data_IF_111359556222
#
_entry.id   IF_111359556222
#
_cell.length_a   1.000
_cell.length_b   1.000
_cell.length_c   1.000
_cell.angle_alpha   90.00
_cell.angle_beta   90.00
_cell.angle_gamma   90.00
#
_symmetry.space_group_name_H-M   'P 1'
#
loop_
_entity.id
_entity.type
_entity.pdbx_description
1 polymer ?
#
# COMPACT_ATOMS: atom_id res chain seq x y z
N UNK A 1 8.93 12.10 18.89
CA UNK A 1 10.16 10.80 19.25
C UNK A 1 9.88 10.54 20.56
N UNK A 2 10.00 8.90 20.88
CA UNK A 2 9.88 8.89 22.08
C UNK A 2 11.47 9.10 22.69
N UNK A 3 11.95 9.26 24.29
CA UNK A 3 13.19 9.24 24.63
C UNK A 3 13.74 8.07 24.08
N UNK A 4 13.43 6.73 23.80
CA UNK A 4 14.09 5.56 23.69
C UNK A 4 14.59 5.93 22.10
N UNK A 5 13.71 6.62 21.23
CA UNK A 5 14.03 6.45 19.71
C UNK A 5 15.16 7.87 19.68
N UNK A 6 14.61 8.84 20.81
CA UNK A 6 15.94 9.90 20.68
C UNK A 6 17.94 9.19 21.02
N UNK A 7 17.36 8.42 22.05
CA UNK A 7 18.44 7.95 22.83
C UNK A 7 18.79 6.72 21.67
N UNK A 8 18.55 5.82 20.58
CA UNK A 8 18.86 5.34 19.74
C UNK A 8 19.56 6.31 18.64
N UNK A 9 19.17 6.76 18.24
CA UNK A 9 19.82 8.21 17.18
C UNK A 9 20.73 9.12 17.58
N UNK A 10 21.07 8.73 18.92
CA UNK A 10 22.21 9.71 19.26
C UNK A 10 23.86 8.32 19.60
N UNK A 11 22.98 6.91 20.09
CA UNK A 11 23.84 6.20 19.52
C UNK A 11 24.80 5.88 18.51
N UNK A 12 24.16 5.87 17.32
CA UNK A 12 24.37 5.84 15.69
C UNK A 12 25.13 7.09 15.33
N UNK A 13 25.60 8.04 16.22
CA UNK A 13 26.58 9.02 15.85
C UNK A 13 27.83 9.40 16.75
N UNK A 14 28.62 8.02 17.07
CA UNK A 14 29.43 7.81 18.25
C UNK A 14 30.36 9.11 19.11
N UNK A 15 29.02 10.66 19.32
CA UNK A 15 29.22 11.39 19.86
C UNK A 15 27.78 10.72 20.96
N UNK A 16 28.15 10.64 22.44
CA UNK A 16 26.79 10.94 23.51
C UNK A 16 27.03 11.95 24.26
N UNK A 17 26.87 13.14 23.07
CA UNK A 17 26.24 14.48 24.39
C UNK A 17 25.67 13.22 25.55
N UNK A 18 25.84 14.16 26.75
CA UNK A 18 24.67 13.99 27.22
C UNK A 18 23.18 13.57 27.46
N UNK A 19 23.00 12.68 27.04
CA UNK A 19 21.10 12.19 26.68
C UNK A 19 20.39 13.66 27.08
N UNK A 20 20.43 13.92 28.05
CA UNK A 20 19.48 14.86 28.93
C UNK A 20 19.73 16.40 28.11
N UNK A 21 20.91 16.75 27.78
CA UNK A 21 21.20 17.84 27.37
C UNK A 21 21.08 18.44 25.83
N UNK A 22 20.68 16.84 25.07
CA UNK A 22 20.02 16.98 23.63
C UNK A 22 18.45 17.62 23.40
N UNK A 23 17.92 16.12 24.97
CA UNK A 23 16.76 16.64 25.04
C UNK A 23 15.93 17.44 25.69
N UNK A 24 16.85 18.48 26.50
CA UNK A 24 16.03 19.98 27.05
C UNK A 24 16.11 20.70 26.02
N UNK A 25 17.10 20.58 24.82
CA UNK A 25 17.14 21.39 23.77
C UNK A 25 16.27 20.92 22.64
N UNK A 26 15.52 19.87 22.61
CA UNK A 26 14.48 19.78 21.43
C UNK A 26 13.30 20.15 22.11
N UNK A 27 11.80 20.40 21.26
CA UNK A 27 10.75 20.46 21.69
C UNK A 27 10.36 19.41 22.40
N UNK A 28 9.23 19.92 23.47
CA UNK A 28 8.79 18.83 24.10
C UNK A 28 7.19 18.84 24.28
N UNK A 29 6.17 17.84 24.01
CA UNK A 29 4.82 17.63 24.18
C UNK A 29 4.35 16.89 25.02
N UNK A 30 3.58 17.04 25.74
CA UNK A 30 2.75 15.71 26.38
C UNK A 30 2.87 14.34 25.62
N UNK A 31 2.91 13.56 25.67
CA UNK A 31 2.59 11.60 24.64
C UNK A 31 1.24 11.71 24.90
N UNK A 32 0.25 12.04 26.09
CA UNK A 32 -0.79 11.79 26.61
C UNK A 32 -1.39 13.22 27.56
N UNK A 33 -2.64 13.66 26.94
CA UNK A 33 -3.18 14.82 27.79
C UNK A 33 -4.78 14.27 28.69
N UNK A 34 -4.79 14.89 29.35
CA UNK A 34 -6.42 14.80 30.26
C UNK A 34 -7.29 15.76 29.46
N UNK A 35 -8.36 15.09 28.61
CA UNK A 35 -9.51 15.78 28.41
C UNK A 35 -10.72 15.79 29.49
N UNK A 36 -11.68 16.59 29.15
CA UNK A 36 -13.02 16.20 29.57
C UNK A 36 -13.61 15.38 30.04
N UNK A 37 -13.43 14.55 28.73
CA UNK A 37 -14.03 12.78 28.57
C UNK A 37 -13.14 11.96 28.47
N UNK A 38 -11.82 11.92 29.29
CA UNK A 38 -10.66 10.89 29.41
C UNK A 38 -9.63 11.56 28.86
N UNK A 39 -8.94 10.63 28.17
CA UNK A 39 -7.65 10.95 28.18
C UNK A 39 -7.80 11.19 26.81
N UNK A 40 -6.49 11.98 25.57
CA UNK A 40 -6.18 11.98 24.64
C UNK A 40 -4.96 11.74 24.25
N UNK A 41 -4.21 10.37 23.30
CA UNK A 41 -3.12 10.44 22.81
C UNK A 41 -2.45 11.26 21.98
N UNK A 42 -1.62 12.16 22.22
CA UNK A 42 -1.44 13.07 21.28
C UNK A 42 -0.27 12.53 19.91
N UNK A 43 0.56 11.17 20.46
CA UNK A 43 0.86 10.37 19.40
C UNK A 43 -0.02 9.88 17.83
N UNK A 44 -1.50 9.58 18.59
CA UNK A 44 -2.06 8.87 17.46
C UNK A 44 -3.42 9.50 17.71
N UNK A 45 -3.85 10.18 18.04
CA UNK A 45 -4.86 10.59 18.61
C UNK A 45 -6.49 9.87 18.44
N UNK A 46 -5.97 9.21 19.56
CA UNK A 46 -6.54 8.24 20.02
C UNK A 46 -7.53 8.72 21.51
N UNK A 47 -8.45 9.01 21.33
CA UNK A 47 -9.48 9.86 22.45
C UNK A 47 -10.56 8.38 22.97
N UNK A 48 -10.75 7.28 22.34
CA UNK A 48 -11.77 6.15 22.86
C UNK A 48 -11.17 5.32 24.45
N UNK A 49 -11.94 5.71 25.44
CA UNK A 49 -11.18 5.43 26.43
C UNK A 49 -10.74 3.69 26.59
N UNK A 50 -11.70 3.17 26.31
CA UNK A 50 -11.20 1.67 25.63
C UNK A 50 -9.89 0.90 25.77
N UNK A 51 -9.72 2.33 24.96
CA UNK A 51 -7.96 1.86 24.47
C UNK A 51 -7.06 2.53 25.42
N UNK A 52 -7.21 3.10 26.37
CA UNK A 52 -6.45 3.39 27.29
C UNK A 52 -6.70 2.16 28.60
N UNK A 53 -5.66 2.02 29.34
CA UNK A 53 -5.04 1.01 30.40
C UNK A 53 -4.41 1.62 31.11
N UNK A 54 -4.65 1.58 32.56
CA UNK A 54 -3.99 1.80 33.75
C UNK A 54 -2.71 0.73 34.29
N UNK A 55 -1.88 1.13 34.28
CA UNK A 55 -0.91 -0.33 34.84
C UNK A 55 -1.28 -0.42 36.01
N UNK A 56 -1.15 -1.47 36.41
CA UNK A 56 -1.54 -2.39 37.78
C UNK A 56 -0.63 -2.47 38.81
N UNK A 57 0.76 -1.24 38.55
CA UNK A 57 1.50 -0.68 39.62
C UNK A 57 1.03 0.05 40.38
N UNK A 58 -0.42 0.55 40.82
CA UNK A 58 -1.37 1.43 41.62
C UNK A 58 -0.75 0.06 43.05
N UNK A 59 -0.98 -1.14 42.76
CA UNK A 59 -1.36 -2.32 43.53
C UNK A 59 0.18 -2.93 43.77
N UNK A 60 0.88 -2.75 43.27
CA UNK A 60 2.53 -3.30 44.02
C UNK A 60 3.62 -2.23 44.51
N UNK A 61 3.24 -1.25 44.17
CA UNK A 61 4.20 -0.20 44.25
C UNK A 61 4.17 1.39 44.61
N UNK A 62 2.99 1.23 45.59
CA UNK A 62 2.41 2.70 46.39
C UNK A 62 2.19 3.83 45.40
N UNK A 63 2.03 3.65 44.29
CA UNK A 63 2.51 4.79 43.41
C UNK A 63 1.14 5.77 43.54
N UNK A 64 1.31 6.98 43.81
CA UNK A 64 0.11 7.72 43.91
C UNK A 64 -0.41 7.86 42.59
N UNK A 65 0.51 8.28 41.34
CA UNK A 65 -0.44 8.71 40.14
C UNK A 65 -0.35 7.72 39.04
N UNK A 66 -1.84 7.95 38.80
CA UNK A 66 -2.50 7.30 37.34
C UNK A 66 -1.57 7.35 36.69
N UNK A 67 -1.30 5.69 36.17
CA UNK A 67 -0.18 5.85 34.88
C UNK A 67 -1.36 5.06 33.86
N UNK A 68 -1.65 5.97 32.98
CA UNK A 68 -2.27 5.34 31.81
C UNK A 68 -1.76 5.50 30.44
N UNK A 69 -1.54 4.24 29.84
CA UNK A 69 -0.97 4.17 28.24
C UNK A 69 -2.05 3.76 27.16
N UNK A 70 -1.63 4.35 25.65
CA UNK A 70 -2.81 3.78 24.84
C UNK A 70 -1.88 2.78 23.99
N UNK A 71 -3.20 1.65 23.89
CA UNK A 71 -3.74 0.31 23.40
C UNK A 71 -2.84 0.44 22.18
N UNK A 72 -3.63 1.50 21.42
CA UNK A 72 -3.71 2.23 19.85
C UNK A 72 -1.68 1.82 19.65
N UNK A 73 -0.97 2.36 20.44
CA UNK A 73 0.52 2.73 20.54
C UNK A 73 1.43 1.77 20.74
N UNK A 74 0.89 0.46 20.87
CA UNK A 74 1.49 -0.40 21.77
C UNK A 74 2.92 -1.14 20.52
N UNK A 75 2.28 -0.89 18.98
CA UNK A 75 3.03 -1.43 18.31
C UNK A 75 4.29 -0.49 17.87
N UNK A 76 4.24 0.58 18.50
CA UNK A 76 5.46 1.98 18.21
C UNK A 76 6.16 2.05 19.35
N UNK A 77 5.82 1.35 20.45
CA UNK A 77 6.53 1.10 21.61
C UNK A 77 5.29 1.90 22.36
N UNK A 78 5.49 1.71 23.77
CA UNK A 78 4.36 2.33 24.52
C UNK A 78 4.74 3.55 25.12
N UNK A 79 3.50 4.50 25.19
CA UNK A 79 3.72 5.51 26.11
C UNK A 79 2.30 5.74 26.83
N UNK A 80 3.15 6.59 28.15
CA UNK A 80 2.23 6.75 29.22
C UNK A 80 1.96 8.07 29.44
N UNK A 81 1.16 8.43 30.44
CA UNK A 81 0.76 9.61 30.71
C UNK A 81 1.90 9.77 31.70
N UNK A 82 2.48 10.94 31.12
CA UNK A 82 3.69 11.90 32.12
C UNK A 82 4.98 11.75 30.92
N UNK A 83 4.77 10.99 29.72
CA UNK A 83 6.03 11.07 28.99
C UNK A 83 5.86 11.99 28.25
N UNK A 84 6.84 12.83 27.83
CA UNK A 84 7.52 13.23 26.49
C UNK A 84 7.55 13.24 25.21
N UNK A 85 6.70 13.65 24.19
CA UNK A 85 7.26 13.70 22.70
C UNK A 85 8.05 14.65 22.09
N UNK A 86 9.41 14.04 21.68
CA UNK A 86 10.30 15.38 21.43
C UNK A 86 10.39 15.22 20.05
N UNK A 87 10.54 16.71 19.68
CA UNK A 87 10.31 17.09 17.91
C UNK A 87 11.77 17.50 17.33
N UNK A 88 12.14 17.33 16.50
CA UNK A 88 13.08 17.76 15.59
C UNK A 88 13.05 18.77 14.57
N UNK A 89 13.19 20.07 15.12
CA UNK A 89 12.89 21.08 14.20
C UNK A 89 13.66 21.12 12.89
N UNK A 90 12.15 21.47 11.73
CA UNK A 90 12.45 21.32 10.99
C UNK A 90 13.53 22.54 10.08
N UNK A 91 14.37 21.91 9.26
CA UNK A 91 15.30 22.98 8.81
C UNK A 91 14.35 23.84 7.69
N UNK A 92 14.83 25.42 7.17
CA UNK A 92 14.04 25.78 6.66
C UNK A 92 14.68 25.61 5.07
N UNK A 93 13.30 24.88 4.57
CA UNK A 93 13.27 23.93 2.93
C UNK A 93 12.97 24.14 2.15
N UNK A 94 13.24 26.13 1.94
CA UNK A 94 12.77 26.35 -0.03
C UNK A 94 13.81 27.09 -0.51
N UNK A 95 14.60 26.70 -1.32
CA UNK A 95 15.34 27.63 -1.85
C UNK A 95 14.45 28.39 -2.75
N UNK A 96 15.18 30.17 -2.95
CA UNK A 96 14.18 31.05 -3.64
C UNK A 96 14.59 30.35 -5.30
N UNK A 97 15.75 29.97 -5.23
CA UNK A 97 15.87 29.17 -6.91
C UNK A 97 16.25 27.86 -7.06
N UNK A 98 15.26 26.94 -7.88
CA UNK A 98 15.52 25.54 -7.65
C UNK A 98 16.73 24.73 -8.63
N UNK A 99 17.23 24.45 -7.48
CA UNK A 99 18.99 23.40 -8.18
C UNK A 99 18.77 22.79 -9.52
N UNK A 100 19.59 21.95 -9.85
CA UNK A 100 19.70 21.41 -10.94
C UNK A 100 18.71 19.74 -10.72
N UNK A 101 18.52 19.27 -11.65
CA UNK A 101 17.53 17.87 -11.72
C UNK A 101 18.41 17.41 -10.56
N UNK A 102 17.47 16.64 -9.41
CA UNK A 102 18.35 15.16 -9.08
C UNK A 102 17.37 13.87 -9.66
N UNK A 103 16.85 14.37 -10.46
CA UNK A 103 16.52 12.56 -11.23
C UNK A 103 17.23 12.26 -11.93
N UNK A 104 17.59 10.76 -11.96
CA UNK A 104 18.54 10.23 -12.75
C UNK A 104 18.25 9.14 -14.11
N UNK A 105 16.79 9.06 -13.72
CA UNK A 105 15.48 8.05 -14.08
C UNK A 105 15.97 8.33 -15.92
N UNK A 106 16.32 7.56 -16.94
CA UNK A 106 16.52 7.67 -18.11
C UNK A 106 15.17 6.75 -18.95
N UNK A 107 14.30 6.69 -18.09
CA UNK A 107 13.47 6.11 -18.78
C UNK A 107 12.62 7.23 -19.50
N UNK A 108 11.19 7.38 -20.66
CA UNK A 108 10.34 7.81 -20.94
C UNK A 108 9.09 7.73 -20.80
N UNK A 109 8.16 9.08 -20.07
CA UNK A 109 6.80 8.59 -19.34
C UNK A 109 5.65 8.76 -21.05
N UNK A 110 4.81 7.34 -20.80
CA UNK A 110 3.93 7.78 -22.10
C UNK A 110 3.23 9.04 -21.90
N UNK A 111 2.63 9.46 -23.01
CA UNK A 111 2.37 10.90 -23.08
C UNK A 111 1.00 10.35 -22.19
N UNK A 112 0.24 10.04 -21.32
CA UNK A 112 -1.09 9.90 -20.49
C UNK A 112 -0.06 10.31 -19.16
N UNK A 113 0.95 9.09 -18.79
CA UNK A 113 1.82 9.30 -17.39
C UNK A 113 2.14 10.98 -17.43
N UNK A 114 2.75 11.46 -18.67
CA UNK A 114 3.45 12.82 -18.90
C UNK A 114 2.42 13.79 -18.05
N UNK A 115 1.05 13.84 -18.67
CA UNK A 115 -0.35 14.20 -18.44
C UNK A 115 -0.61 14.57 -17.22
N UNK A 116 -0.38 13.19 -16.49
CA UNK A 116 -0.80 13.30 -15.10
C UNK A 116 0.47 13.76 -14.25
N UNK A 117 1.87 13.73 -14.73
CA UNK A 117 2.58 13.81 -13.98
C UNK A 117 2.56 15.71 -13.76
N UNK A 118 2.25 16.61 -14.90
CA UNK A 118 2.44 17.37 -15.51
C UNK A 118 0.71 18.31 -14.13
N UNK A 119 -0.43 17.38 -14.26
CA UNK A 119 -1.85 17.82 -13.73
C UNK A 119 -1.47 17.76 -11.84
N UNK A 120 -0.14 16.76 -11.18
CA UNK A 120 0.12 16.71 -10.06
C UNK A 120 1.13 17.75 -9.86
N UNK A 121 1.96 18.22 -10.67
CA UNK A 121 2.79 19.36 -10.41
C UNK A 121 2.16 20.71 -10.21
N UNK A 122 0.97 21.22 -11.20
CA UNK A 122 -0.05 21.79 -10.96
C UNK A 122 -0.92 22.23 -10.00
N UNK A 123 -0.89 21.17 -9.17
CA UNK A 123 -1.86 20.47 -7.96
C UNK A 123 -0.97 21.40 -6.66
N UNK A 124 0.41 21.15 -6.94
CA UNK A 124 1.29 21.56 -5.59
C UNK A 124 0.84 23.07 -5.58
N UNK A 125 0.30 24.32 -6.59
CA UNK A 125 0.04 25.28 -6.33
C UNK A 125 -0.94 25.48 -5.37
N UNK A 126 -1.94 24.17 -4.98
CA UNK A 126 -2.93 24.60 -4.28
C UNK A 126 -2.89 23.24 -2.96
N UNK A 127 -2.04 23.87 -2.20
CA UNK A 127 -1.66 22.99 -1.11
C UNK A 127 -3.45 22.79 -0.37
N UNK A 128 -4.26 23.59 -0.59
CA UNK A 128 -5.17 23.50 0.76
C UNK A 128 -6.36 22.34 0.10
N UNK A 129 -5.87 21.37 -1.16
CA UNK A 129 -7.01 20.55 -0.93
C UNK A 129 -6.00 19.40 -1.74
N UNK A 130 -6.26 17.92 -0.91
CA UNK A 130 -6.05 16.68 -1.43
C UNK A 130 -6.36 16.39 -2.82
N UNK A 131 -5.09 15.68 -3.73
CA UNK A 131 -5.12 15.47 -4.73
C UNK A 131 -4.99 13.91 -4.93
N UNK A 132 -6.17 13.36 -5.97
CA UNK A 132 -5.95 11.36 -5.86
C UNK A 132 -5.36 11.52 -7.40
N UNK A 133 -4.53 10.60 -7.62
CA UNK A 133 -4.26 9.75 -8.97
C UNK A 133 -5.26 8.41 -8.77
N UNK A 134 -5.75 8.51 -9.35
CA UNK A 134 -7.00 7.08 -9.74
C UNK A 134 -6.35 6.77 -11.54
N UNK A 135 -5.44 5.66 -10.96
CA UNK A 135 -4.82 5.28 -11.87
C UNK A 135 -4.80 3.04 -11.90
N UNK A 136 -5.29 2.52 -13.12
CA UNK A 136 -5.53 1.28 -12.98
C UNK A 136 -3.76 0.70 -12.54
N UNK A 137 -4.58 -0.57 -12.57
CA UNK A 137 -3.17 -1.82 -12.31
C UNK A 137 -2.40 -1.77 -13.52
N UNK A 138 -1.13 -1.50 -13.03
CA UNK A 138 0.07 -1.26 -14.17
C UNK A 138 0.18 -0.03 -15.43
N UNK A 139 -0.29 0.78 -14.61
CA UNK A 139 -0.41 1.99 -15.33
C UNK A 139 1.15 2.80 -15.25
N UNK A 140 1.92 2.45 -14.51
CA UNK A 140 3.60 3.05 -14.22
C UNK A 140 3.09 3.93 -13.38
N UNK A 141 2.52 3.89 -11.58
CA UNK A 141 2.22 4.91 -11.14
C UNK A 141 3.42 5.97 -10.46
N UNK A 142 4.58 4.43 -10.50
CA UNK A 142 5.44 4.92 -9.31
C UNK A 142 6.89 5.78 -10.43
N UNK A 143 6.54 5.45 -11.46
CA UNK A 143 7.54 5.99 -12.68
C UNK A 143 7.28 7.77 -12.68
N UNK A 144 5.41 7.67 -12.86
CA UNK A 144 4.58 8.65 -13.18
C UNK A 144 5.05 10.26 -11.84
N UNK A 145 5.01 9.69 -10.82
CA UNK A 145 5.44 10.64 -9.43
C UNK A 145 7.02 11.22 -9.72
N UNK A 146 7.75 10.55 -10.52
CA UNK A 146 9.44 11.05 -10.36
C UNK A 146 9.18 12.64 -10.66
N UNK A 147 8.86 12.83 -11.30
CA UNK A 147 9.38 14.43 -11.82
C UNK A 147 8.46 15.45 -11.00
N UNK A 148 7.35 14.70 -9.86
CA UNK A 148 6.88 15.66 -9.06
C UNK A 148 7.58 15.89 -8.10
N UNK A 149 8.50 14.54 -7.34
CA UNK A 149 9.46 13.97 -6.39
C UNK A 149 10.16 15.24 -6.75
N UNK A 150 11.03 15.55 -7.89
CA UNK A 150 12.18 16.15 -8.49
C UNK A 150 11.86 17.80 -8.46
N UNK A 151 10.71 17.87 -8.99
CA UNK A 151 10.12 19.37 -8.39
C UNK A 151 10.43 19.82 -6.99
N UNK A 152 10.30 19.01 -5.97
CA UNK A 152 10.22 19.88 -4.88
C UNK A 152 11.63 19.39 -4.21
N UNK A 153 12.38 18.01 -4.49
CA UNK A 153 13.73 17.91 -3.89
C UNK A 153 14.74 19.00 -4.74
N UNK A 154 14.61 19.49 -5.88
CA UNK A 154 15.25 20.64 -6.22
C UNK A 154 15.00 21.94 -5.55
N UNK A 155 13.86 21.90 -4.58
CA UNK A 155 13.86 23.40 -4.34
C UNK A 155 14.10 23.53 -2.40
N UNK A 156 14.60 22.19 -2.01
CA UNK A 156 15.27 21.76 -0.95
C UNK A 156 14.03 21.41 -0.09
N UNK A 157 13.25 20.88 -0.60
CA UNK A 157 11.60 20.30 0.55
C UNK A 157 11.80 19.10 0.54
N UNK A 158 10.98 18.57 1.65
CA UNK A 158 10.87 17.21 1.87
C UNK A 158 10.12 16.02 1.36
N UNK A 159 10.14 15.07 0.87
CA UNK A 159 9.64 14.02 0.18
C UNK A 159 9.28 12.82 1.24
N UNK A 160 7.69 12.06 1.17
CA UNK A 160 7.49 11.27 1.80
C UNK A 160 6.47 10.41 0.84
N UNK A 161 7.03 9.06 0.69
CA UNK A 161 6.36 7.53 -0.24
C UNK A 161 5.93 6.89 1.26
N UNK A 162 4.04 7.28 1.46
CA UNK A 162 3.92 6.09 2.02
C UNK A 162 3.07 4.98 1.80
N UNK A 163 3.17 3.62 2.51
CA UNK A 163 2.79 2.48 1.84
C UNK A 163 1.88 1.56 3.05
N UNK A 164 0.75 1.33 3.14
CA UNK A 164 0.13 -0.03 4.23
C UNK A 164 0.63 -0.92 4.09
N UNK A 165 1.88 -1.21 3.05
CA UNK A 165 2.54 -2.01 3.02
C UNK A 165 3.70 -2.64 3.04
N UNK A 166 4.29 -3.29 3.83
CA UNK A 166 5.99 -3.31 4.22
C UNK A 166 6.63 -3.55 3.08
N UNK A 167 5.98 -5.02 2.49
CA UNK A 167 6.75 -5.50 0.57
C UNK A 167 6.53 -4.31 -0.22
N UNK A 168 5.68 -3.49 -0.39
CA UNK A 168 5.87 -2.61 -1.17
C UNK A 168 7.19 -1.58 -1.13
N UNK A 169 6.80 -1.18 0.26
CA UNK A 169 7.85 -0.04 0.56
C UNK A 169 9.55 -1.00 0.19
N UNK A 170 9.45 -2.25 0.94
CA UNK A 170 10.98 -2.38 0.65
C UNK A 170 11.19 -2.70 -0.92
N UNK A 171 10.08 -2.79 -2.15
CA UNK A 171 10.37 -2.76 -3.40
C UNK A 171 10.52 -1.04 -3.89
N UNK A 172 10.26 -0.21 -3.33
CA UNK A 172 10.28 1.16 -3.65
C UNK A 172 11.33 1.62 -3.50
N UNK A 173 11.93 1.41 -2.39
CA UNK A 173 13.40 2.21 -1.91
C UNK A 173 14.00 1.78 -2.84
N UNK A 174 14.81 0.69 -3.88
CA UNK A 174 15.73 0.63 -4.42
C UNK A 174 15.04 1.51 -5.81
N UNK A 175 14.19 1.16 -6.33
CA UNK A 175 13.75 1.74 -7.58
C UNK A 175 13.86 3.62 -7.21
N UNK A 176 13.29 4.05 -5.78
CA UNK A 176 13.89 5.08 -6.18
C UNK A 176 14.94 5.34 -6.08
N UNK A 177 15.86 4.82 -5.24
CA UNK A 177 17.64 5.29 -5.06
C UNK A 177 18.02 4.70 -6.35
N UNK A 178 17.58 4.55 -7.10
CA UNK A 178 18.12 4.30 -8.86
C UNK A 178 17.16 5.48 -9.61
N UNK A 179 16.68 5.50 -9.33
CA UNK A 179 15.72 7.12 -9.94
C UNK A 179 16.27 8.68 -9.26
N UNK A 180 17.42 8.36 -8.31
CA UNK A 180 17.75 9.69 -7.70
C UNK A 180 18.85 8.95 -6.77
N UNK A 181 20.20 8.75 -7.51
CA UNK A 181 21.42 8.27 -6.89
C UNK A 181 22.17 9.47 -6.32
N UNK A 182 21.66 10.82 -6.51
CA UNK A 182 22.23 11.43 -5.41
C UNK A 182 21.55 11.96 -3.99
N UNK A 183 20.77 11.52 -4.04
CA UNK A 183 19.08 11.77 -3.03
C UNK A 183 19.33 10.46 -1.71
N UNK A 184 19.63 10.71 -0.51
CA UNK A 184 19.49 9.78 0.26
C UNK A 184 17.91 9.31 0.44
N UNK A 185 17.64 8.07 0.54
CA UNK A 185 16.37 7.59 1.05
C UNK A 185 16.13 6.76 1.73
N UNK A 186 15.31 7.01 3.19
CA UNK A 186 15.31 6.13 4.23
C UNK A 186 14.25 5.62 4.03
N UNK A 187 14.13 3.76 4.99
CA UNK A 187 13.25 3.11 4.89
C UNK A 187 12.76 2.90 5.94
N UNK A 188 11.52 3.20 6.56
CA UNK A 188 10.80 2.89 7.40
C UNK A 188 9.36 2.11 7.80
N UNK A 189 9.83 0.75 8.45
CA UNK A 189 8.20 0.28 8.55
C UNK A 189 8.78 -0.85 9.90
N UNK A 190 7.90 -1.47 10.52
CA UNK A 190 7.43 -2.44 12.03
C UNK A 190 8.39 -3.34 11.91
N UNK A 191 10.04 -3.13 12.25
CA UNK A 191 10.80 -4.91 12.28
C UNK A 191 11.95 -3.90 11.21
N UNK A 192 11.92 -2.58 10.98
CA UNK A 192 13.60 -2.15 10.29
C UNK A 192 14.75 -2.02 11.29
N UNK A 193 15.49 -2.35 10.89
CA UNK A 193 16.48 -2.28 12.16
C UNK A 193 17.13 -0.88 11.81
N UNK A 194 17.07 -0.15 10.58
CA UNK A 194 17.19 1.20 10.19
C UNK A 194 16.47 2.19 11.42
N UNK A 195 17.62 3.19 12.02
CA UNK A 195 17.14 4.19 12.63
C UNK A 195 16.64 5.20 11.60
N UNK A 196 15.85 5.95 12.74
CA UNK A 196 15.36 7.18 11.14
C UNK A 196 16.56 7.98 11.22
N UNK A 197 17.01 8.52 9.96
CA UNK A 197 17.66 9.58 9.89
C UNK A 197 17.20 10.58 9.21
N UNK A 198 17.44 12.13 9.51
CA UNK A 198 16.89 13.23 8.43
C UNK A 198 17.55 12.74 7.55
N UNK A 199 16.39 12.68 6.75
CA UNK A 199 16.28 12.49 5.00
C UNK A 199 15.90 13.58 4.25
N UNK A 200 16.23 14.04 2.83
CA UNK A 200 15.41 14.52 1.67
C UNK A 200 14.25 13.80 1.68
N UNK A 201 14.24 12.43 1.64
CA UNK A 201 13.28 11.16 0.91
C UNK A 201 13.31 10.54 1.97
N UNK A 202 11.80 9.78 2.59
CA UNK A 202 11.43 8.90 3.12
C UNK A 202 10.70 7.64 2.77
N UNK A 203 10.89 6.42 2.23
CA UNK A 203 9.94 5.42 2.49
C UNK A 203 9.45 4.64 3.62
N UNK A 204 8.11 4.71 3.78
CA UNK A 204 7.40 4.12 5.06
C UNK A 204 6.25 3.89 4.72
N UNK A 205 5.61 2.80 5.56
CA UNK A 205 4.67 2.16 6.11
C UNK A 205 3.73 3.32 6.37
N UNK A 206 2.37 3.22 6.40
CA UNK A 206 1.58 4.27 6.76
C UNK A 206 1.34 4.41 8.22
N UNK A 207 1.68 3.88 8.90
CA UNK A 207 1.90 3.75 10.60
C UNK A 207 2.94 4.47 11.39
N UNK A 208 3.91 4.27 10.58
CA UNK A 208 5.44 5.25 10.45
C UNK A 208 5.49 6.92 10.64
N UNK A 209 4.18 7.44 9.92
CA UNK A 209 4.11 8.40 9.62
C UNK A 209 3.46 9.25 10.70
N UNK A 210 3.06 8.59 12.01
CA UNK A 210 2.53 8.75 13.55
C UNK A 210 3.98 9.62 14.10
N UNK A 211 5.14 9.34 13.77
CA UNK A 211 6.53 9.88 14.03
C UNK A 211 6.92 11.43 13.56
N UNK A 212 5.51 11.74 12.56
CA UNK A 212 6.18 12.61 11.64
C UNK A 212 5.17 13.97 11.69
N UNK A 213 5.56 15.38 12.15
CA UNK A 213 4.45 16.41 11.98
C UNK A 213 5.29 17.25 11.08
N UNK A 214 4.20 18.04 10.82
CA UNK A 214 4.53 19.13 9.94
C UNK A 214 6.06 18.82 9.27
N UNK A 215 6.17 17.74 8.66
CA UNK A 215 7.70 17.17 8.07
C UNK A 215 7.54 17.22 6.90
N UNK A 216 6.89 17.05 5.96
CA UNK A 216 7.06 17.16 4.39
C UNK A 216 6.37 18.08 3.23
N UNK A 217 7.05 18.09 2.62
CA UNK A 217 6.36 19.55 1.49
C UNK A 217 5.59 18.83 0.44
N UNK A 218 5.73 17.19 0.26
CA UNK A 218 5.04 16.07 -0.22
C UNK A 218 4.69 15.06 0.43
N UNK A 219 3.61 15.12 0.52
CA UNK A 219 3.56 13.25 0.53
C UNK A 219 2.66 12.37 -0.02
N UNK A 220 2.86 11.20 -0.69
CA UNK A 220 2.59 10.50 -1.49
C UNK A 220 1.73 9.20 -0.60
N UNK A 221 1.13 9.23 -0.61
CA UNK A 221 0.23 7.72 -0.09
C UNK A 221 -0.29 6.57 -1.14
N UNK A 222 0.79 5.69 -1.40
CA UNK A 222 0.25 4.45 -2.38
C UNK A 222 -0.30 3.23 -1.83
N UNK A 223 -1.13 3.00 -1.98
CA UNK A 223 -2.26 1.86 -2.21
C UNK A 223 -3.46 2.22 -1.06
N UNK A 224 -3.79 3.49 -1.22
CA UNK A 224 -4.76 3.92 0.24
C UNK A 224 -5.94 3.18 -0.15
N UNK A 225 -6.49 2.27 -0.66
CA UNK A 225 -7.30 1.39 -1.08
C UNK A 225 -7.32 0.14 -0.12
N UNK A 226 -6.09 -0.23 0.41
CA UNK A 226 -5.62 -1.29 1.16
C UNK A 226 -5.81 -1.20 2.62
N UNK A 227 -6.07 -2.40 3.29
CA UNK A 227 -5.72 -2.60 4.82
C UNK A 227 -4.39 -2.31 5.36
N UNK A 228 -4.52 -2.25 6.16
CA UNK A 228 -5.37 -1.33 7.47
C UNK A 228 -5.71 0.61 7.68
N UNK A 229 -5.34 0.89 6.50
CA UNK A 229 -5.50 2.25 5.93
C UNK A 229 -6.83 2.37 5.98
N UNK A 230 -7.80 1.99 4.59
CA UNK A 230 -8.75 2.82 4.38
C UNK A 230 -10.08 2.79 5.96
N UNK A 231 -9.82 1.80 6.67
CA UNK A 231 -10.47 1.54 7.67
C UNK A 231 -10.11 2.13 9.21
N UNK A 232 -9.21 3.26 8.37
CA UNK A 232 -8.06 3.51 10.49
C UNK A 232 -8.31 4.61 10.15
N UNK A 233 -8.75 5.46 11.06
CA UNK A 233 -8.70 6.50 11.17
C UNK A 233 -7.87 7.64 11.84
N UNK A 234 -7.09 6.53 12.48
CA UNK A 234 -5.63 7.15 13.06
C UNK A 234 -4.86 7.57 12.10
N UNK A 235 -4.58 6.50 11.10
CA UNK A 235 -3.77 6.45 9.85
C UNK A 235 -4.28 7.37 8.81
N UNK A 236 -5.16 8.21 8.44
CA UNK A 236 -5.65 8.91 8.34
C UNK A 236 -5.60 10.22 8.67
N UNK A 237 -5.34 10.47 9.85
CA UNK A 237 -5.07 11.21 10.67
C UNK A 237 -3.18 11.48 10.78
N UNK A 238 -2.91 10.66 10.58
CA UNK A 238 -1.13 9.88 10.80
C UNK A 238 -0.75 11.20 9.27
N UNK A 239 -1.43 10.91 8.07
CA UNK A 239 -1.01 11.33 7.13
C UNK A 239 -1.22 12.70 6.79
N UNK A 240 -2.48 13.25 6.96
CA UNK A 240 -2.61 14.98 7.80
C UNK A 240 -1.64 15.22 8.18
N UNK A 241 -1.41 14.72 9.83
CA UNK A 241 -0.48 15.79 10.67
C UNK A 241 1.41 15.57 9.46
N UNK A 242 1.37 14.35 8.85
CA UNK A 242 2.80 14.32 8.77
C UNK A 242 3.08 15.93 7.44
N UNK A 243 2.23 15.87 6.81
CA UNK A 243 1.96 16.95 5.69
C UNK A 243 2.41 18.46 6.57
N UNK A 244 3.45 19.33 6.04
CA UNK A 244 3.69 20.32 5.97
C UNK A 244 2.19 21.49 6.11
N UNK A 245 2.72 22.10 6.85
CA UNK A 245 1.41 23.32 6.90
C UNK A 245 1.73 25.09 6.96
N UNK A 246 1.55 25.66 6.19
CA UNK A 246 0.50 25.77 5.55
C UNK A 246 0.32 25.24 3.81
N UNK A 247 1.76 24.93 3.70
CA UNK A 247 2.21 24.55 1.80
C UNK A 247 2.58 23.46 1.89
N UNK A 248 2.99 22.19 2.52
CA UNK A 248 2.78 20.51 1.81
C UNK A 248 1.20 20.36 1.25
N UNK A 249 1.92 19.41 0.45
CA UNK A 249 0.89 18.57 -0.05
C UNK A 249 0.32 16.83 -0.06
N UNK A 250 -1.04 16.66 0.16
CA UNK A 250 -0.79 15.70 0.25
C UNK A 250 -1.62 14.88 -1.25
N UNK A 251 -0.87 13.81 -1.43
CA UNK A 251 -1.30 12.63 -2.43
C UNK A 251 -1.19 11.61 -2.51
N UNK A 252 -2.66 11.28 -3.20
CA UNK A 252 -3.50 9.68 -2.86
C UNK A 252 -3.29 8.91 -3.90
N UNK A 253 -2.22 7.85 -3.89
CA UNK A 253 -2.52 6.86 -5.93
C UNK A 253 -3.57 5.56 -4.83
N UNK A 254 -4.47 5.77 -6.05
CA UNK A 254 -5.21 4.34 -6.21
C UNK A 254 -5.65 3.97 -7.26
N UNK A 255 -6.16 2.63 -7.48
CA UNK A 255 -6.35 2.06 -8.83
C UNK A 255 -8.12 1.22 -8.20
N UNK A 256 -8.68 1.95 -7.24
CA UNK A 256 -9.83 1.57 -7.15
C UNK A 256 -10.50 2.46 -5.35
N UNK A 257 -10.84 3.52 -5.86
CA UNK A 257 -11.05 4.67 -4.72
C UNK A 257 -12.32 4.21 -3.93
N UNK A 258 -12.41 4.00 -3.13
CA UNK A 258 -13.61 4.14 -2.18
C UNK A 258 -14.59 5.11 -1.98
N UNK A 259 -15.70 4.60 -1.43
CA UNK A 259 -17.00 5.96 -1.63
C UNK A 259 -16.47 6.90 -0.78
N UNK A 260 -15.51 7.34 0.53
CA UNK A 260 -15.15 8.42 0.42
C UNK A 260 -14.48 9.22 0.16
N UNK A 261 -13.05 8.59 -0.83
CA UNK A 261 -12.20 9.78 -1.56
C UNK A 261 -13.31 9.92 -3.12
N UNK A 262 -14.18 9.06 -3.11
CA UNK A 262 -15.31 9.41 -4.10
C UNK A 262 -16.19 10.60 -3.82
N UNK A 263 -16.52 10.64 -2.83
CA UNK A 263 -17.52 11.80 -1.90
C UNK A 263 -16.66 13.31 -2.20
N UNK A 264 -15.65 12.98 -1.68
CA UNK A 264 -14.30 14.54 -1.76
C UNK A 264 -14.31 14.63 -2.52
N UNK A 265 -13.85 13.84 -4.09
CA UNK A 265 -13.79 14.43 -5.58
C UNK A 265 -15.08 15.36 -5.74
N UNK A 266 -16.54 14.50 -5.88
CA UNK A 266 -17.55 14.68 -6.00
C UNK A 266 -17.79 16.29 -5.21
N UNK A 267 -17.89 16.62 -4.00
CA UNK A 267 -17.98 17.43 -3.28
C UNK A 267 -16.67 18.53 -3.36
N UNK A 268 -15.51 18.60 -4.57
CA UNK A 268 -14.53 19.72 -4.92
C UNK A 268 -13.51 19.73 -4.13
N UNK A 269 -13.50 19.04 -2.36
CA UNK A 269 -12.72 18.82 -1.60
C UNK A 269 -11.09 18.55 -1.70
N UNK A 270 -11.51 17.47 -2.82
CA UNK A 270 -10.44 17.08 -3.62
C UNK A 270 -10.18 16.84 -4.70
N UNK A 271 -9.05 17.14 -5.74
CA UNK A 271 -9.26 17.55 -7.13
C UNK A 271 -8.60 16.05 -7.53
N UNK A 272 -8.83 15.53 -8.99
CA UNK A 272 -8.24 14.10 -8.97
C UNK A 272 -7.59 14.10 -10.62
N UNK A 273 -7.40 13.56 -10.50
CA UNK A 273 -6.12 12.58 -12.27
C UNK A 273 -6.46 11.47 -12.46
N UNK A 274 -7.50 10.98 -13.74
CA UNK A 274 -7.60 9.47 -13.89
C UNK A 274 -6.63 9.17 -15.14
N UNK A 275 -6.23 8.16 -14.74
CA UNK A 275 -5.52 7.76 -16.10
C UNK A 275 -5.54 5.90 -15.72
N UNK A 276 -6.60 5.72 -17.28
CA UNK A 276 -8.22 4.69 -17.48
C UNK A 276 -7.11 2.95 -18.07
N UNK A 277 -5.62 4.14 -18.40
CA UNK A 277 -5.08 3.14 -19.13
C UNK A 277 -3.97 2.41 -18.96
N UNK A 278 -3.33 1.45 -19.36
CA UNK A 278 -2.02 0.62 -19.24
C UNK A 278 -1.06 1.42 -20.41
N UNK A 279 0.52 1.99 -19.67
CA UNK A 279 1.46 2.17 -20.75
C UNK A 279 1.33 1.29 -21.88
N UNK A 280 1.35 0.31 -22.18
CA UNK A 280 1.17 -0.55 -23.66
C UNK A 280 -0.30 -0.53 -23.92
N UNK A 281 -1.28 0.15 -24.12
CA UNK A 281 -2.62 0.70 -24.98
C UNK A 281 -3.38 -0.26 -25.34
N UNK A 282 -3.24 -1.61 -24.30
CA UNK A 282 -4.08 -2.95 -24.49
C UNK A 282 -5.22 -2.74 -22.71
N UNK A 283 -6.86 -3.41 -23.51
CA UNK A 283 -7.63 -3.29 -22.51
C UNK A 283 -7.18 -4.09 -21.10
N UNK A 284 -8.02 -3.60 -19.88
CA UNK A 284 -7.90 -4.43 -19.12
C UNK A 284 -8.84 -5.80 -19.04
N UNK A 285 -7.95 -7.10 -19.14
CA UNK A 285 -9.11 -8.50 -19.20
C UNK A 285 -10.14 -8.33 -17.97
N UNK A 286 -11.23 -8.25 -18.46
CA UNK A 286 -12.14 -8.88 -18.01
C UNK A 286 -12.76 -10.13 -17.46
N UNK A 287 -13.00 -10.00 -15.86
CA UNK A 287 -13.61 -11.81 -15.62
C UNK A 287 -14.67 -12.21 -16.08
N UNK A 288 -14.32 -13.36 -16.36
CA UNK A 288 -15.22 -14.34 -16.78
C UNK A 288 -15.97 -14.85 -15.44
N UNK A 289 -17.00 -15.01 -15.52
CA UNK A 289 -17.78 -15.53 -14.38
C UNK A 289 -18.46 -16.92 -14.33
N UNK A 290 -17.24 -17.87 -13.76
CA UNK A 290 -17.55 -19.23 -13.97
C UNK A 290 -18.42 -19.47 -13.15
N UNK A 291 -19.93 -20.52 -13.11
CA UNK A 291 -19.91 -21.66 -11.74
C UNK A 291 -19.54 -22.60 -11.51
N UNK A 292 -19.45 -23.14 -10.60
CA UNK A 292 -18.71 -24.61 -9.44
C UNK A 292 -19.84 -24.58 -8.53
N UNK A 293 -20.30 -24.20 -8.62
CA UNK A 293 -21.38 -24.96 -7.41
C UNK A 293 -20.40 -24.62 -5.91
N UNK A 294 -20.63 -25.82 -5.41
CA UNK A 294 -20.10 -25.48 -3.51
C UNK A 294 -18.92 -26.46 -3.99
N UNK A 295 -17.65 -25.20 -4.01
CA UNK A 295 -16.61 -25.56 -4.67
C UNK A 295 -15.79 -25.61 -3.19
N UNK A 296 -16.13 -25.36 -1.93
CA UNK A 296 -15.82 -25.75 -0.58
C UNK A 296 -16.37 -27.16 -0.63
N UNK A 297 -16.75 -28.02 -0.42
CA UNK A 297 -16.99 -29.06 -0.63
C UNK A 297 -16.68 -30.16 -1.35
N UNK A 298 -16.15 -29.17 -2.48
CA UNK A 298 -15.32 -30.06 -4.02
C UNK A 298 -13.55 -30.16 -3.35
N UNK A 299 -13.57 -29.28 -2.82
CA UNK A 299 -12.26 -29.56 -2.32
C UNK A 299 -12.13 -30.30 -0.71
N UNK A 300 -12.92 -30.36 0.01
CA UNK A 300 -12.42 -30.38 1.13
C UNK A 300 -12.73 -32.32 0.56
N UNK A 301 -13.76 -32.52 0.16
CA UNK A 301 -14.03 -34.29 -0.29
C UNK A 301 -13.37 -34.71 -1.44
N UNK A 302 -12.61 -33.93 -1.85
CA UNK A 302 -11.79 -33.97 -3.21
C UNK A 302 -12.77 -34.62 -4.49
N UNK A 303 -13.98 -34.17 -4.29
CA UNK A 303 -15.03 -34.29 -6.02
C UNK A 303 -14.42 -33.74 -7.09
N UNK A 304 -13.96 -34.48 -7.82
CA UNK A 304 -14.22 -34.33 -9.50
C UNK A 304 -14.83 -33.57 -10.16
N UNK A 305 -15.58 -32.67 -10.03
CA UNK A 305 -16.58 -31.89 -10.59
C UNK A 305 -16.33 -30.48 -11.39
N UNK A 306 -17.35 -29.59 -11.52
CA UNK A 306 -16.82 -28.52 -12.22
C UNK A 306 -15.70 -27.49 -11.80
N UNK A 307 -15.41 -27.44 -10.52
CA UNK A 307 -14.05 -27.10 -10.40
C UNK A 307 -13.11 -27.89 -10.01
N UNK A 308 -12.66 -28.86 -10.55
CA UNK A 308 -12.03 -29.85 -11.06
C UNK A 308 -11.50 -29.87 -12.41
N UNK A 309 -12.64 -29.41 -13.20
CA UNK A 309 -12.70 -29.69 -14.91
C UNK A 309 -12.24 -28.16 -15.05
N UNK A 310 -12.45 -26.93 -14.16
CA UNK A 310 -11.89 -25.61 -14.71
C UNK A 310 -10.42 -25.64 -14.53
N UNK A 311 -10.02 -25.62 -13.15
CA UNK A 311 -8.35 -25.81 -12.83
C UNK A 311 -7.93 -27.29 -13.40
N UNK A 312 -8.55 -28.35 -14.39
CA UNK A 312 -7.38 -28.68 -15.30
C UNK A 312 -7.05 -28.19 -16.08
N UNK A 313 -8.07 -27.48 -16.94
CA UNK A 313 -7.55 -27.02 -17.97
C UNK A 313 -7.29 -25.92 -17.87
N UNK A 314 -7.33 -24.44 -16.56
CA UNK A 314 -6.67 -23.62 -16.20
C UNK A 314 -5.31 -23.57 -15.93
N UNK A 315 -4.71 -24.72 -15.09
CA UNK A 315 -3.34 -25.16 -14.98
C UNK A 315 -2.70 -25.92 -16.01
N UNK A 316 -3.18 -25.86 -17.44
CA UNK A 316 -2.69 -26.17 -18.69
C UNK A 316 -2.38 -25.22 -19.77
N UNK A 317 -3.19 -24.25 -18.84
CA UNK A 317 -2.41 -23.33 -20.12
C UNK A 317 -0.67 -22.80 -19.94
N UNK A 318 -0.56 -22.65 -21.25
CA UNK A 318 1.13 -22.09 -21.09
C UNK A 318 1.09 -20.61 -20.79
N UNK A 319 2.68 -20.62 -19.68
CA UNK A 319 2.83 -19.57 -18.51
C UNK A 319 2.26 -19.56 -16.96
N UNK A 320 2.24 -18.42 -16.10
CA UNK A 320 2.38 -18.75 -15.00
C UNK A 320 0.83 -18.70 -14.62
N UNK A 321 -0.03 -19.49 -13.79
CA UNK A 321 -0.83 -19.68 -13.15
C UNK A 321 -1.29 -19.62 -11.91
N UNK A 322 -1.98 -18.01 -11.47
CA UNK A 322 -2.44 -18.10 -10.00
C UNK A 322 -3.61 -18.08 -10.07
N UNK A 323 -3.67 -18.64 -8.40
CA UNK A 323 -4.95 -19.42 -8.08
C UNK A 323 -5.60 -18.56 -6.48
N UNK A 324 -5.83 -17.92 -6.39
CA UNK A 324 -6.50 -16.84 -5.47
C UNK A 324 -8.01 -17.78 -4.62
N UNK A 325 -7.59 -17.92 -3.24
CA UNK A 325 -8.12 -18.63 -2.61
C UNK A 325 -8.75 -17.63 -1.09
N UNK A 326 -9.80 -17.78 -0.55
CA UNK A 326 -10.02 -17.35 0.24
C UNK A 326 -9.91 -17.13 1.54
N UNK A 327 -9.09 -18.78 1.88
CA UNK A 327 -8.92 -18.88 3.28
C UNK A 327 -7.79 -19.79 3.02
N UNK A 328 -6.98 -19.70 3.97
CA UNK A 328 -5.45 -20.22 4.64
C UNK A 328 -5.66 -21.80 3.98
N UNK A 329 -6.78 -22.35 4.91
CA UNK A 329 -7.04 -24.15 5.00
C UNK A 329 -7.49 -24.54 3.49
N UNK A 330 -8.29 -23.93 2.85
CA UNK A 330 -8.87 -24.50 1.52
C UNK A 330 -7.73 -24.16 0.73
N UNK A 331 -6.85 -23.12 0.82
CA UNK A 331 -5.71 -22.92 0.11
C UNK A 331 -4.72 -24.36 0.28
N UNK A 332 -4.33 -24.70 1.33
CA UNK A 332 -3.86 -26.19 1.75
C UNK A 332 -4.02 -27.18 1.13
N UNK A 333 -5.66 -27.15 1.66
CA UNK A 333 -6.19 -28.31 0.65
C UNK A 333 -6.78 -28.69 -0.23
N UNK A 334 -6.16 -27.49 -1.15
CA UNK A 334 -6.50 -27.07 -2.96
C UNK A 334 -5.26 -28.35 -3.09
N UNK A 335 -4.12 -27.37 -2.06
CA UNK A 335 -2.57 -27.73 -2.75
C UNK A 335 -2.74 -29.10 -3.11
N UNK A 336 -2.74 -29.67 -1.27
CA UNK A 336 -2.60 -31.31 -1.26
C UNK A 336 -3.37 -31.55 -2.09
N UNK A 337 -4.70 -31.68 -2.64
CA UNK A 337 -5.64 -32.06 -3.70
C UNK A 337 -4.98 -32.21 -4.74
N UNK A 338 -4.47 -30.69 -5.57
CA UNK A 338 -3.96 -31.00 -6.94
C UNK A 338 -2.64 -31.87 -6.58
N UNK A 339 -1.20 -31.49 -5.67
CA UNK A 339 -0.15 -32.06 -5.77
C UNK A 339 -0.20 -33.88 -5.73
N UNK A 340 -1.26 -34.26 -5.17
CA UNK A 340 -1.87 -36.16 -5.39
C UNK A 340 -2.57 -36.02 -6.76
N UNK A 341 -3.25 -35.05 -6.78
CA UNK A 341 -3.69 -35.48 -8.49
C UNK A 341 -3.11 -35.19 -9.62
N UNK A 342 -2.04 -34.37 -9.57
CA UNK A 342 -1.18 -34.40 -10.59
C UNK A 342 0.54 -33.66 -10.07
N UNK A 343 1.15 -35.28 -9.98
CA UNK A 343 2.35 -35.41 -9.16
C UNK A 343 3.12 -34.36 -10.29
N UNK A 344 3.18 -34.28 -11.52
CA UNK A 344 4.36 -33.77 -12.29
C UNK A 344 3.90 -32.43 -12.44
N UNK A 345 3.01 -31.91 -12.27
CA UNK A 345 2.69 -30.38 -11.88
C UNK A 345 3.39 -29.25 -11.12
N UNK A 346 4.30 -28.82 -11.43
CA UNK A 346 4.67 -28.04 -10.10
C UNK A 346 4.14 -26.65 -9.38
N UNK A 347 3.21 -26.89 -8.21
CA UNK A 347 2.41 -25.86 -7.57
C UNK A 347 2.95 -25.33 -6.23
N UNK A 348 2.60 -24.79 -5.86
CA UNK A 348 3.39 -23.93 -4.16
C UNK A 348 1.87 -23.34 -3.80
N UNK A 349 2.22 -23.47 -2.64
CA UNK A 349 0.87 -22.58 -1.95
C UNK A 349 1.98 -21.40 -1.00
N UNK A 350 1.34 -20.24 -1.26
CA UNK A 350 1.72 -19.21 -0.39
C UNK A 350 0.79 -18.60 0.85
N UNK A 351 0.96 -17.62 1.76
CA UNK A 351 0.00 -17.32 2.85
C UNK A 351 0.83 -16.05 3.67
N UNK A 352 -0.08 -15.09 4.42
CA UNK A 352 0.83 -14.32 5.22
C UNK A 352 1.88 -14.95 6.20
N UNK A 353 1.43 -16.08 6.29
CA UNK A 353 2.10 -16.60 8.12
C UNK A 353 3.06 -17.95 7.23
N UNK A 354 2.88 -17.56 6.11
CA UNK A 354 4.09 -18.86 5.43
C UNK A 354 6.37 -17.95 5.37
N UNK A 355 6.72 -18.25 6.03
CA UNK A 355 8.22 -18.52 6.34
C UNK A 355 8.76 -18.59 5.08
N UNK A 356 8.52 -19.13 3.70
CA UNK A 356 9.48 -19.02 2.80
C UNK A 356 8.79 -18.85 1.69
N UNK A 357 7.39 -17.56 1.79
CA UNK A 357 6.84 -16.79 1.10
C UNK A 357 7.62 -15.91 -0.41
N UNK A 358 8.83 -15.42 0.22
CA UNK A 358 10.19 -14.84 -1.04
C UNK A 358 10.49 -15.76 -1.63
N UNK A 359 10.83 -17.03 -1.22
CA UNK A 359 11.55 -17.99 -1.78
C UNK A 359 10.47 -18.47 -2.85
N UNK A 360 9.10 -19.22 -2.53
CA UNK A 360 8.29 -19.87 -3.28
C UNK A 360 7.68 -18.81 -4.52
N UNK A 361 7.99 -17.39 -4.28
CA UNK A 361 7.20 -16.03 -5.07
C UNK A 361 8.95 -16.10 -6.23
N UNK A 362 9.81 -16.48 -5.74
CA UNK A 362 11.23 -16.31 -6.94
C UNK A 362 11.42 -17.86 -7.76
N UNK A 363 11.24 -18.67 -7.26
CA UNK A 363 10.95 -20.39 -7.85
C UNK A 363 9.52 -19.89 -8.85
N UNK A 364 8.75 -19.16 -8.66
CA UNK A 364 7.71 -18.99 -9.52
C UNK A 364 7.98 -18.23 -10.71
N UNK A 365 8.73 -16.91 -10.22
CA UNK A 365 9.08 -16.19 -11.62
C UNK A 365 10.44 -17.05 -11.95
N UNK A 366 10.93 -17.47 -11.68
CA UNK A 366 11.64 -18.35 -12.01
C UNK A 366 12.07 -19.49 -13.04
N UNK A 367 10.21 -19.95 -12.93
CA UNK A 367 9.95 -20.95 -13.93
C UNK A 367 9.85 -22.08 -13.32
N UNK A 368 10.33 -22.38 -12.10
CA UNK A 368 10.74 -23.36 -10.69
C UNK A 368 8.94 -24.17 -10.75
N UNK A 369 8.11 -22.86 -10.61
CA UNK A 369 6.71 -23.65 -10.38
C UNK A 369 6.02 -23.24 -11.53
N UNK A 370 4.82 -24.08 -11.99
CA UNK A 370 4.32 -23.80 -12.96
C UNK A 370 2.67 -23.15 -12.36
N UNK A 371 2.41 -23.18 -11.07
CA UNK A 371 1.09 -22.41 -10.71
C UNK A 371 1.70 -21.81 -8.98
N UNK A 372 0.94 -20.86 -8.53
CA UNK A 372 0.56 -20.66 -7.23
C UNK A 372 -0.45 -20.48 -6.89
N UNK A 373 -0.93 -21.41 -5.84
CA UNK A 373 -1.78 -20.97 -5.02
C UNK A 373 -2.12 -20.05 -4.11
N UNK A 374 -2.59 -19.11 -3.61
CA UNK A 374 -2.32 -17.91 -2.66
C UNK A 374 -3.61 -17.52 -1.91
N UNK A 375 -3.53 -16.60 -1.04
CA UNK A 375 -4.55 -15.76 -0.04
C UNK A 375 -4.41 -14.81 -0.93
N UNK A 376 -5.18 -13.59 -0.30
CA UNK A 376 -5.14 -11.79 -0.66
C UNK A 376 -3.43 -11.66 0.12
N UNK A 377 -2.53 -12.33 0.06
CA UNK A 377 -1.56 -12.01 0.56
C UNK A 377 -0.36 -11.28 -1.15
N UNK A 378 -0.98 -11.73 -2.08
CA UNK A 378 0.01 -11.64 -3.53
C UNK A 378 -1.04 -10.61 -4.36
N UNK A 379 -2.24 -10.21 -3.59
CA UNK A 379 -3.19 -9.44 -4.49
C UNK A 379 -1.90 -8.16 -4.97
N UNK A 380 -1.14 -7.78 -4.23
CA UNK A 380 -0.76 -6.26 -4.20
C UNK A 380 1.00 -7.11 -3.87
N UNK A 381 1.90 -6.09 -4.52
CA UNK A 381 3.57 -6.26 -4.49
C UNK A 381 4.21 -7.46 -5.18
N UNK A 382 3.87 -8.01 -6.43
CA UNK A 382 4.64 -8.41 -6.78
C UNK A 382 3.78 -8.45 -8.71
N UNK A 383 4.92 -9.25 -8.99
CA UNK A 383 4.50 -9.02 -11.08
C UNK A 383 5.17 -10.12 -11.65
N UNK A 384 4.09 -10.82 -12.40
CA UNK A 384 4.63 -12.29 -13.32
C UNK A 384 4.52 -11.74 -14.52
N UNK A 385 5.24 -12.52 -15.64
CA UNK A 385 4.96 -12.28 -17.60
C UNK A 385 4.37 -13.48 -17.39
N UNK A 386 3.41 -12.95 -18.73
CA UNK A 386 2.46 -14.46 -18.85
C UNK A 386 2.11 -14.88 -18.21
N UNK A 387 0.82 -14.06 -16.78
CA UNK A 387 0.01 -14.47 -16.14
C UNK A 387 -1.60 -15.19 -16.28
N UNK A 388 -2.25 -15.59 -15.70
CA UNK A 388 -3.16 -16.12 -15.77
C UNK A 388 -3.81 -15.85 -14.34
N UNK A 389 -5.07 -16.00 -14.14
CA UNK A 389 -5.84 -15.83 -12.46
C UNK A 389 -6.99 -16.42 -13.19
N UNK A 390 -7.08 -17.06 -11.73
CA UNK A 390 -8.35 -18.06 -11.08
C UNK A 390 -8.56 -17.51 -9.67
N UNK A 391 -9.98 -16.63 -9.69
CA UNK A 391 -10.22 -16.32 -8.21
C UNK A 391 -11.13 -17.24 -7.98
N UNK A 392 -11.05 -18.41 -7.09
CA UNK A 392 -11.78 -19.60 -6.74
C UNK A 392 -12.27 -18.82 -5.43
N UNK A 393 -13.90 -19.07 -5.34
CA UNK A 393 -14.59 -18.50 -4.26
C UNK A 393 -15.11 -17.15 -4.60
N UNK A 394 -14.72 -16.34 -5.25
CA UNK A 394 -15.42 -15.04 -5.93
C UNK A 394 -16.03 -14.41 -5.22
N UNK A 395 -17.37 -15.15 -4.64
CA UNK A 395 -18.36 -14.27 -3.95
C UNK A 395 -18.07 -13.99 -2.67
N UNK A 396 -16.51 -14.75 -1.76
CA UNK A 396 -16.38 -15.04 -0.38
C UNK A 396 -16.88 -13.67 0.08
N UNK A 397 -17.15 -13.02 1.23
CA UNK A 397 -17.16 -11.68 2.11
C UNK A 397 -16.07 -11.23 2.51
N UNK A 398 -14.38 -12.21 2.28
CA UNK A 398 -13.12 -11.90 2.74
C UNK A 398 -12.96 -11.04 0.92
N UNK A 399 -13.36 -11.09 0.05
CA UNK A 399 -13.26 -10.17 -1.02
C UNK A 399 -13.74 -9.09 -1.47
N UNK A 400 -13.05 -8.15 -1.50
CA UNK A 400 -13.88 -6.49 -1.61
C UNK A 400 -13.50 -6.41 -3.24
N UNK A 401 -14.65 -5.58 -3.66
CA UNK A 401 -14.37 -4.84 -4.86
C UNK A 401 -13.01 -4.63 -5.10
N UNK A 402 -11.90 -3.81 -4.41
CA UNK A 402 -10.76 -3.46 -4.51
C UNK A 402 -9.85 -4.64 -4.22
N UNK A 403 -9.78 -5.87 -3.78
CA UNK A 403 -9.29 -6.78 -4.05
C UNK A 403 -9.54 -7.66 -5.18
N UNK A 404 -10.72 -7.73 -5.44
CA UNK A 404 -10.66 -8.75 -6.96
C UNK A 404 -10.50 -7.83 -7.97
N UNK A 405 -10.63 -6.32 -7.69
CA UNK A 405 -9.62 -5.41 -9.21
C UNK A 405 -8.40 -5.90 -9.40
N UNK A 406 -7.95 -5.47 -8.15
CA UNK A 406 -6.18 -5.93 -8.03
C UNK A 406 -5.73 -7.13 -7.99
N UNK A 407 -6.63 -8.08 -7.75
CA UNK A 407 -5.92 -9.67 -8.29
C UNK A 407 -6.25 -9.66 -9.56
N UNK A 408 -7.47 -9.19 -10.51
CA UNK A 408 -7.56 -9.16 -11.89
C UNK A 408 -6.82 -8.18 -12.28
N UNK A 409 -5.55 -7.69 -11.83
CA UNK A 409 -4.82 -6.36 -12.22
C UNK A 409 -3.21 -6.70 -12.03
N UNK A 410 -3.51 -8.24 -12.21
CA UNK A 410 -2.28 -9.29 -12.31
C UNK A 410 -2.09 -9.72 -13.69
N UNK A 411 -3.57 -9.91 -14.49
CA UNK A 411 -2.98 -10.78 -15.97
C UNK A 411 -3.47 -9.27 -17.05
N UNK A 412 -2.39 -9.96 -18.02
CA UNK A 412 -1.67 -8.86 -18.84
C UNK A 412 -1.05 -7.83 -18.80
N UNK A 413 -0.28 -7.70 -18.01
CA UNK A 413 0.57 -6.39 -16.92
C UNK A 413 1.98 -6.26 -17.80
N UNK A 414 2.51 -7.01 -18.57
CA UNK A 414 3.49 -6.95 -19.41
C UNK A 414 3.27 -6.53 -20.94
N UNK A 415 3.74 -5.78 -21.94
CA UNK A 415 3.55 -5.33 -23.41
C UNK A 415 3.67 -6.74 -24.02
N UNK A 416 4.51 -7.78 -23.62
CA UNK A 416 4.65 -9.23 -24.95
C UNK A 416 3.54 -9.95 -24.13
N UNK A 417 2.89 -9.86 -22.88
CA UNK A 417 1.91 -10.86 -22.83
C UNK A 417 0.81 -9.67 -22.65
N UNK A 418 -0.25 -9.14 -23.34
CA UNK A 418 -1.03 -8.08 -22.39
C UNK A 418 -2.15 -8.59 -22.26
N UNK A 419 -2.32 -10.08 -22.69
CA UNK A 419 -3.67 -10.99 -22.27
C UNK A 419 -3.28 -12.10 -21.61
N UNK A 420 -4.63 -12.57 -20.79
CA UNK A 420 -4.65 -13.83 -20.35
C UNK A 420 -5.83 -14.30 -19.66
N UNK A 421 -5.93 -15.07 -19.05
CA UNK A 421 -7.43 -15.73 -18.49
C UNK A 421 -7.55 -15.30 -17.22
N UNK A 422 -8.93 -14.43 -17.03
CA UNK A 422 -9.56 -13.87 -16.20
C UNK A 422 -10.47 -14.67 -15.11
N UNK A 423 -10.63 -15.56 -14.71
CA UNK A 423 -11.65 -16.25 -14.41
C UNK A 423 -12.13 -15.98 -12.56
N UNK A 424 -13.33 -16.08 -12.85
CA UNK A 424 -14.02 -15.69 -11.18
C UNK A 424 -14.76 -16.71 -10.82
N UNK A 425 -14.45 -17.81 -10.41
CA UNK A 425 -15.24 -19.52 -10.41
C UNK A 425 -15.86 -19.28 -8.80
N UNK A 426 -17.74 -19.27 -9.27
CA UNK A 426 -18.46 -18.79 -7.77
C UNK A 426 -19.11 -20.14 -7.57
N UNK A 427 -19.54 -19.94 -6.49
CA UNK A 427 -21.23 -20.60 -6.17
C UNK A 427 -22.10 -20.11 -6.27
N UNK A 428 -22.22 -18.42 -6.73
CA UNK A 428 -23.42 -17.17 -6.47
C UNK A 428 -22.52 -16.15 -6.83
N UNK A 429 -23.57 -15.44 -7.67
CA UNK A 429 -22.71 -13.83 -7.58
C UNK A 429 -23.18 -12.97 -6.73
N UNK A 430 -22.31 -11.98 -6.48
CA UNK A 430 -22.01 -10.88 -5.57
C UNK A 430 -22.14 -9.57 -5.88
N UNK A 431 -22.43 -8.65 -5.13
CA UNK A 431 -22.32 -7.26 -5.60
C UNK A 431 -21.12 -6.78 -6.02
N UNK A 432 -19.78 -7.27 -5.33
CA UNK A 432 -18.53 -6.91 -5.07
C UNK A 432 -17.87 -7.58 -6.60
N UNK A 433 -18.25 -8.27 -6.69
CA UNK A 433 -17.98 -9.35 -8.31
C UNK A 433 -18.57 -8.24 -9.34
N UNK A 434 -19.68 -7.87 -9.56
CA UNK A 434 -20.58 -7.03 -10.15
C UNK A 434 -19.62 -6.16 -10.66
N UNK A 435 -19.84 -5.32 -9.29
CA UNK A 435 -18.81 -3.43 -9.01
C UNK A 435 -17.59 -4.12 -9.48
N UNK A 436 -16.28 -4.92 -9.71
CA UNK A 436 -15.43 -4.80 -10.02
C UNK A 436 -15.11 -5.24 -11.43
N UNK A 437 -16.05 -5.86 -11.83
CA UNK A 437 -16.45 -5.97 -13.29
C UNK A 437 -16.80 -4.55 -13.79
N UNK A 438 -16.92 -3.84 -13.24
CA UNK A 438 -18.22 -2.80 -13.78
C UNK A 438 -17.43 -1.95 -14.06
N UNK A 439 -16.56 -1.63 -12.88
CA UNK A 439 -15.29 -0.59 -12.95
C UNK A 439 -13.82 -1.04 -14.21
N UNK A 440 -13.85 -2.28 -14.05
CA UNK A 440 -12.87 -2.38 -15.13
C UNK A 440 -13.41 -1.93 -16.62
N UNK A 441 -14.83 -2.05 -16.77
CA UNK A 441 -15.32 -1.65 -17.93
C UNK A 441 -15.51 -0.88 -17.97
N UNK A 442 -15.86 0.48 -17.63
CA UNK A 442 -15.77 1.87 -17.11
C UNK A 442 -14.34 2.21 -17.39
N UNK A 443 -13.15 1.66 -16.62
CA UNK A 443 -11.85 1.91 -17.23
C UNK A 443 -11.44 1.79 -18.98
N UNK A 444 -11.81 0.54 -19.36
CA UNK A 444 -11.85 0.46 -20.55
C UNK A 444 -12.28 1.70 -21.51
N UNK A 445 -13.79 1.78 -20.81
CA UNK A 445 -14.31 2.47 -21.98
C UNK A 445 -13.77 3.93 -22.23
N UNK A 446 -13.29 4.54 -21.21
CA UNK A 446 -13.14 5.29 -20.64
C UNK A 446 -11.79 5.70 -21.32
N UNK A 447 -10.94 4.70 -21.26
CA UNK A 447 -9.56 4.87 -22.20
C UNK A 447 -9.80 4.91 -23.27
N UNK A 448 -10.59 3.64 -24.12
CA UNK A 448 -11.46 4.31 -25.48
C UNK A 448 -11.57 5.79 -26.22
N UNK A 449 -12.63 6.15 -25.45
CA UNK A 449 -13.19 7.47 -25.43
C UNK A 449 -12.49 8.17 -25.70
N UNK A 450 -11.06 8.23 -24.96
CA UNK A 450 -9.56 8.93 -25.30
C UNK A 450 -8.56 8.91 -25.87
N UNK A 451 -9.10 7.67 -26.75
CA UNK A 451 -7.77 6.74 -28.22
C UNK A 451 -6.79 6.16 -26.79
N UNK A 452 -7.30 5.58 -26.29
CA UNK A 452 -5.78 5.28 -25.40
C UNK A 452 -5.71 3.88 -25.03
N UNK A 453 -6.47 2.93 -25.67
CA UNK A 453 -6.05 1.96 -25.81
C UNK A 453 -7.00 1.22 -27.52
N UNK A 454 -6.56 0.18 -27.90
CA UNK A 454 -6.73 -0.10 -29.41
C UNK A 454 -7.58 -1.12 -29.35
N UNK A 455 -8.50 -1.00 -29.94
CA UNK A 455 -9.27 -2.50 -30.57
C UNK A 455 -10.87 -2.79 -29.31
N UNK A 456 -10.89 -2.11 -28.43
CA UNK A 456 -12.03 -1.96 -27.43
C UNK A 456 -13.62 -1.92 -28.06
N UNK A 457 -14.07 -2.77 -27.84
CA UNK A 457 -15.97 -2.53 -28.75
C UNK A 457 -16.70 -3.05 -27.25
N UNK A 458 -17.38 -1.97 -26.89
CA UNK A 458 -18.65 -1.61 -25.74
C UNK A 458 -18.92 -2.55 -26.48
N UNK A 459 -19.27 -4.14 -26.05
CA UNK A 459 -20.90 -5.06 -25.83
C UNK A 459 -21.47 -5.09 -25.17
#
# INVERSE_FOLDING_TARGET
MTRAEVELQLIDLDEAPQLNEVLDQMEQRPAIEMTQDGYCCLRCQNQQSKLFIALPTQALFSLTDERVYCLNCLQMGRILLGDSLYYIQDQPSYLSTPTQSKLTWQGTLSPEQARASKDLIKSLEDSSRTHMVHAVTGAGKTEMIFPVIDHIIRRNGRVCIASPRIDVCIELKPRLQAAFESVDVTLLYGGSEEGYRYSPMVVSTTHQLLRFQDAFDLLIVDEVDAFPYVNDASLHYATQRAVKKPSGKLVYLTATPDRHLTQEVANKSMTSTILPARYHRNPLPEPQFYWVGDWRQQIEKRRKRRLYSLLKWFLNLEGVKLVFMPNVRLAENLFAWLSNTWPGLKIAVVHAKDSQRKEKVQALRDGTYDALISTTILERGVTFTNCHVCIVGSESQLYSTSALVQMSGRVGRKPNFPTGELIYAHGGKNLAMLEARKQIKEMNQLASERGLIDGYSSK
#
